data_IF_607958307044
#
_entry.id   IF_607958307044
#
_cell.length_a   1.000
_cell.length_b   1.000
_cell.length_c   1.000
_cell.angle_alpha   90.00
_cell.angle_beta   90.00
_cell.angle_gamma   90.00
#
_symmetry.space_group_name_H-M   'P 1'
#
loop_
_entity.id
_entity.type
_entity.pdbx_description
1 polymer ?
#
# COMPACT_ATOMS: atom_id res chain seq x y z
N UNK A 1 -25.07 -32.39 26.53
CA UNK A 1 -24.02 -32.40 25.73
C UNK A 1 -24.05 -31.77 24.82
N UNK A 2 -23.28 -30.04 24.74
CA UNK A 2 -23.60 -28.96 23.85
C UNK A 2 -22.67 -28.97 23.12
N UNK A 3 -22.97 -29.68 21.92
CA UNK A 3 -21.67 -29.73 20.49
C UNK A 3 -21.14 -28.19 20.08
N UNK A 4 -20.09 -27.83 20.50
CA UNK A 4 -19.44 -26.71 20.14
C UNK A 4 -18.92 -27.33 18.71
N UNK A 5 -20.00 -26.87 17.72
CA UNK A 5 -19.64 -26.31 16.23
C UNK A 5 -18.60 -25.50 16.31
N UNK A 6 -17.17 -26.11 16.15
CA UNK A 6 -16.21 -24.69 15.99
C UNK A 6 -16.18 -24.85 14.68
N UNK A 7 -17.06 -23.46 14.51
CA UNK A 7 -16.97 -22.65 13.18
C UNK A 7 -15.47 -22.11 12.73
N UNK A 8 -14.99 -23.38 12.28
CA UNK A 8 -13.60 -22.87 11.59
C UNK A 8 -13.58 -21.52 10.54
N UNK A 9 -13.66 -20.17 11.10
CA UNK A 9 -13.26 -19.40 10.07
C UNK A 9 -11.91 -19.77 8.95
N UNK A 10 -12.58 -19.80 7.73
CA UNK A 10 -11.80 -20.40 6.95
C UNK A 10 -10.79 -18.73 6.35
N UNK A 11 -9.69 -19.32 6.83
CA UNK A 11 -8.95 -17.81 6.58
C UNK A 11 -9.04 -17.52 4.80
N UNK A 12 -9.33 -16.76 4.10
CA UNK A 12 -9.21 -16.55 2.73
C UNK A 12 -7.75 -15.24 2.52
N UNK A 13 -7.45 -15.48 1.37
CA UNK A 13 -6.38 -14.78 0.54
C UNK A 13 -7.21 -14.22 -0.73
N UNK A 14 -6.90 -12.95 -1.15
CA UNK A 14 -7.17 -12.71 -2.46
C UNK A 14 -5.88 -13.33 -3.36
N UNK A 15 -6.06 -13.32 -4.64
CA UNK A 15 -5.10 -13.41 -5.75
C UNK A 15 -4.98 -11.86 -6.48
N UNK A 16 -4.02 -12.09 -7.50
CA UNK A 16 -3.33 -11.17 -8.21
C UNK A 16 -4.50 -10.51 -9.23
N UNK A 17 -5.12 -11.48 -9.38
CA UNK A 17 -6.53 -11.29 -10.18
C UNK A 17 -8.19 -11.03 -9.55
N UNK A 18 -7.62 -10.60 -8.37
CA UNK A 18 -8.86 -10.70 -7.64
C UNK A 18 -9.99 -11.77 -6.84
N UNK A 19 -9.49 -13.02 -7.22
CA UNK A 19 -10.06 -14.16 -6.51
C UNK A 19 -9.88 -14.86 -5.39
N UNK A 20 -10.63 -15.02 -4.24
CA UNK A 20 -10.48 -15.50 -3.08
C UNK A 20 -9.73 -17.20 -2.85
N UNK A 21 -8.72 -17.82 -2.06
CA UNK A 21 -8.20 -19.09 -2.10
C UNK A 21 -8.40 -19.13 -0.47
N UNK A 22 -8.77 -20.45 -0.38
CA UNK A 22 -8.78 -20.76 1.46
C UNK A 22 -7.02 -21.37 1.16
N UNK A 23 -6.50 -20.58 2.63
CA UNK A 23 -5.10 -20.81 2.91
C UNK A 23 -5.25 -22.37 3.53
N UNK A 24 -4.58 -22.96 2.78
CA UNK A 24 -4.61 -24.36 2.70
C UNK A 24 -3.48 -25.07 3.91
N UNK A 25 -2.49 -24.37 4.14
CA UNK A 25 -1.17 -24.78 4.96
C UNK A 25 -1.44 -24.77 6.21
N UNK A 26 -0.95 -25.48 7.00
CA UNK A 26 -1.43 -25.59 8.48
C UNK A 26 -0.02 -24.59 9.23
N UNK A 27 0.88 -24.48 8.84
CA UNK A 27 2.09 -23.44 9.08
C UNK A 27 1.49 -22.33 9.11
N UNK A 28 0.99 -22.15 8.05
CA UNK A 28 0.56 -20.59 7.82
C UNK A 28 -0.03 -19.79 9.00
N UNK A 29 -1.45 -21.16 9.37
CA UNK A 29 -2.18 -20.22 10.64
C UNK A 29 -1.39 -20.31 11.23
N UNK A 30 -0.59 -21.20 11.77
CA UNK A 30 0.43 -20.71 13.15
C UNK A 30 1.01 -19.54 13.07
N UNK A 31 1.98 -19.00 11.82
CA UNK A 31 2.91 -18.08 11.94
C UNK A 31 1.89 -16.76 11.26
N UNK A 32 0.33 -16.86 10.76
CA UNK A 32 -0.46 -15.77 10.68
C UNK A 32 -0.62 -15.67 12.31
N UNK A 33 -1.04 -16.34 13.44
CA UNK A 33 -1.54 -15.75 14.81
C UNK A 33 -0.65 -14.95 15.33
N UNK A 34 0.86 -15.37 15.12
CA UNK A 34 2.27 -14.71 15.31
C UNK A 34 1.87 -13.42 15.06
N UNK A 35 1.46 -12.99 13.80
CA UNK A 35 2.00 -11.80 13.02
C UNK A 35 0.35 -11.05 12.16
N UNK A 36 -0.51 -11.25 12.61
CA UNK A 36 -1.62 -11.05 12.19
C UNK A 36 -2.20 -9.40 12.18
N UNK A 37 -1.27 -8.95 12.84
CA UNK A 37 -1.59 -7.52 12.90
C UNK A 37 -0.67 -6.89 11.88
N UNK A 38 0.63 -7.62 11.34
CA UNK A 38 1.38 -7.11 10.48
C UNK A 38 0.93 -7.79 9.02
N UNK A 39 0.12 -8.44 8.97
CA UNK A 39 -0.30 -8.76 7.81
C UNK A 39 -1.53 -8.18 7.23
N UNK A 40 -2.30 -7.97 8.48
CA UNK A 40 -3.44 -7.28 8.65
C UNK A 40 -3.17 -5.71 7.76
N UNK A 41 -1.94 -5.44 8.39
CA UNK A 41 -1.45 -3.41 8.28
C UNK A 41 -0.83 -3.98 6.72
N UNK A 42 -0.02 -5.00 6.42
CA UNK A 42 0.16 -5.02 4.54
C UNK A 42 -0.67 -4.92 4.24
N UNK A 43 -1.84 -5.79 3.91
CA UNK A 43 -2.91 -5.96 3.30
C UNK A 43 -3.96 -4.58 3.13
N UNK A 44 -3.92 -3.94 4.21
CA UNK A 44 -4.42 -2.36 4.36
C UNK A 44 -3.59 -1.33 3.37
N UNK A 45 -2.43 -1.20 3.65
CA UNK A 45 -1.63 -0.86 3.16
C UNK A 45 -1.59 -0.76 1.60
N UNK A 46 -1.61 -2.16 1.27
CA UNK A 46 -1.41 -2.37 -0.14
C UNK A 46 -2.92 -2.15 -1.18
N UNK A 47 -4.48 -2.45 -0.34
CA UNK A 47 -5.66 -1.42 -0.73
C UNK A 47 -5.69 -0.26 -0.98
N UNK A 48 -4.91 0.57 0.24
CA UNK A 48 -4.60 1.49 0.19
C UNK A 48 -4.11 2.60 -0.94
N UNK A 49 -3.21 1.90 -1.20
CA UNK A 49 -1.65 2.14 -2.46
C UNK A 49 -2.75 2.42 -3.63
N UNK A 50 -3.14 1.11 -4.29
CA UNK A 50 -3.59 1.15 -5.66
C UNK A 50 -5.04 2.37 -5.67
N UNK A 51 -5.54 2.61 -4.76
CA UNK A 51 -6.28 3.93 -4.82
C UNK A 51 -6.25 5.02 -4.61
N UNK A 52 -5.21 5.01 -3.64
CA UNK A 52 -4.85 6.42 -2.92
C UNK A 52 -3.74 7.35 -4.23
N UNK A 53 -2.77 6.36 -4.93
CA UNK A 53 -1.84 6.88 -6.13
C UNK A 53 -2.48 8.03 -6.84
N UNK A 54 -3.83 7.62 -7.51
CA UNK A 54 -4.00 9.08 -8.34
C UNK A 54 -4.87 10.07 -7.92
N UNK A 55 -5.63 9.57 -6.71
CA UNK A 55 -6.55 10.62 -5.86
C UNK A 55 -5.44 11.37 -5.71
N UNK A 56 -4.63 11.17 -4.38
CA UNK A 56 -3.47 11.66 -3.70
C UNK A 56 -2.45 12.30 -4.30
N UNK A 57 -2.34 12.50 -5.99
CA UNK A 57 -1.69 13.82 -6.26
C UNK A 57 -2.14 14.27 -6.44
N UNK A 58 -3.82 14.60 -7.49
CA UNK A 58 -4.88 14.99 -6.97
C UNK A 58 -5.10 16.04 -5.98
N UNK A 59 -5.42 15.09 -4.95
CA UNK A 59 -5.74 15.88 -3.31
C UNK A 59 -4.53 16.92 -3.28
N UNK A 60 -3.18 16.50 -3.32
CA UNK A 60 -1.85 16.86 -2.47
C UNK A 60 -2.14 18.07 -3.75
N UNK A 61 -2.39 18.63 -5.00
CA UNK A 61 -2.12 19.91 -5.59
C UNK A 61 -3.41 20.49 -5.54
N UNK A 62 -4.55 20.62 -5.42
CA UNK A 62 -5.51 20.78 -4.95
C UNK A 62 -5.49 21.69 -3.41
N UNK A 63 -5.02 20.64 -2.67
CA UNK A 63 -4.21 21.82 -1.21
C UNK A 63 -3.56 22.50 -1.78
N UNK A 64 -2.16 22.27 -1.63
CA UNK A 64 -1.36 22.97 -2.48
C UNK A 64 -1.89 24.49 -3.20
N UNK A 65 -2.87 24.34 -4.08
CA UNK A 65 -3.76 25.63 -4.79
C UNK A 65 -4.17 25.93 -4.26
N UNK A 66 -5.22 25.05 -3.34
CA UNK A 66 -6.18 26.14 -2.27
C UNK A 66 -5.25 27.10 -1.30
N UNK A 67 -4.18 26.91 -0.35
CA UNK A 67 -3.12 26.87 0.23
C UNK A 67 -2.42 28.43 -0.59
N UNK A 68 -2.02 27.90 -1.57
CA UNK A 68 -1.76 29.57 -2.08
C UNK A 68 -3.02 30.54 -2.73
N UNK A 69 -4.19 29.89 -2.86
CA UNK A 69 -5.13 30.89 -3.17
C UNK A 69 -5.34 31.43 -1.63
N UNK A 70 -5.16 30.94 -0.74
CA UNK A 70 -5.99 31.32 0.99
C UNK A 70 -5.01 32.32 1.17
N UNK A 71 -3.42 32.07 0.46
CA UNK A 71 -2.50 32.73 1.33
C UNK A 71 -2.42 34.12 0.45
N UNK A 72 -2.70 34.01 -1.11
CA UNK A 72 -2.84 35.28 -1.93
C UNK A 72 -4.35 35.98 -1.33
N UNK A 73 -5.35 35.94 -1.27
CA UNK A 73 -6.77 36.17 -0.41
C UNK A 73 -6.17 36.72 0.93
N UNK A 74 -5.56 36.58 1.91
CA UNK A 74 -4.86 37.11 3.02
C UNK A 74 -4.26 38.38 2.99
N UNK A 75 -3.20 38.02 1.74
CA UNK A 75 -2.43 39.27 1.55
C UNK A 75 -3.26 40.62 1.06
N UNK A 76 -3.92 40.39 -0.14
CA UNK A 76 -4.36 40.95 -0.04
C UNK A 76 -5.54 42.42 0.62
N UNK A 77 -6.17 41.05 1.61
CA UNK A 77 -7.11 41.49 3.03
C UNK A 77 -6.24 42.12 3.76
N UNK A 78 -5.02 41.89 4.27
CA UNK A 78 -4.26 42.50 5.28
C UNK A 78 -3.49 43.89 4.41
N UNK A 79 -3.34 44.05 3.06
CA UNK A 79 -2.66 44.75 2.20
C UNK A 79 -3.89 46.22 2.92
N UNK A 80 -5.52 45.71 2.47
CA UNK A 80 -6.53 46.62 2.69
C UNK A 80 -6.63 46.80 4.03
N UNK A 81 -6.72 46.19 5.08
CA UNK A 81 -7.43 46.65 6.50
C UNK A 81 -6.31 46.91 7.64
N UNK A 82 -5.09 46.88 6.74
CA UNK A 82 -3.71 47.89 7.81
C UNK A 82 -3.54 46.99 9.22
N UNK A 83 -3.62 46.10 8.93
CA UNK A 83 -4.16 44.46 10.53
C UNK A 83 -2.67 44.11 9.69
N UNK A 84 -1.48 44.14 9.56
CA UNK A 84 -0.48 43.01 9.11
C UNK A 84 -0.41 41.86 9.99
N UNK A 85 -0.86 42.07 11.57
CA UNK A 85 -0.21 40.76 12.32
C UNK A 85 -0.82 39.51 12.43
N UNK A 86 -1.88 39.95 11.56
CA UNK A 86 -2.68 38.35 11.07
C UNK A 86 -1.77 37.76 9.63
N UNK A 87 -1.32 39.10 8.92
CA UNK A 87 -1.03 38.58 7.48
C UNK A 87 0.77 37.47 8.26
N UNK A 88 1.51 38.00 9.62
CA UNK A 88 2.58 37.70 9.65
C UNK A 88 2.60 36.42 10.22
N UNK A 89 1.32 35.82 11.01
CA UNK A 89 1.11 34.39 11.61
C UNK A 89 1.04 33.98 10.69
N UNK A 90 0.11 33.66 9.35
CA UNK A 90 -0.21 33.29 8.30
C UNK A 90 1.62 32.44 7.60
N UNK A 91 2.07 33.68 7.27
CA UNK A 91 3.57 33.37 6.37
C UNK A 91 4.54 32.68 7.53
N UNK A 92 4.54 32.55 8.73
CA UNK A 92 5.10 31.60 9.70
C UNK A 92 4.75 30.14 9.69
N UNK A 93 3.48 30.17 10.04
CA UNK A 93 3.13 28.78 10.45
C UNK A 93 2.16 27.80 8.98
N UNK A 94 2.12 28.60 7.63
CA UNK A 94 1.81 27.57 7.21
C UNK A 94 3.07 26.73 6.15
N UNK A 95 4.18 27.58 5.71
CA UNK A 95 5.03 26.70 4.88
C UNK A 95 5.51 25.46 5.45
N UNK A 96 5.71 25.36 7.43
CA UNK A 96 6.45 24.30 8.31
C UNK A 96 5.19 23.35 8.08
N UNK A 97 3.80 23.56 7.86
CA UNK A 97 2.89 22.40 7.79
C UNK A 97 3.21 22.07 6.85
N UNK A 98 2.89 22.56 5.30
CA UNK A 98 2.77 22.28 3.82
C UNK A 98 4.26 21.46 3.87
N UNK A 99 5.44 21.71 4.34
CA UNK A 99 6.69 21.40 4.42
C UNK A 99 6.68 20.32 5.33
N UNK A 100 6.24 19.67 6.16
CA UNK A 100 5.90 18.80 6.91
C UNK A 100 4.71 17.14 6.56
N UNK A 101 4.05 17.52 5.98
CA UNK A 101 2.65 17.15 5.01
C UNK A 101 3.96 16.80 3.99
N UNK A 102 4.84 17.31 3.13
CA UNK A 102 5.26 16.65 1.81
C UNK A 102 6.68 15.85 2.44
N UNK A 103 7.11 16.08 3.62
CA UNK A 103 8.06 15.08 4.36
C UNK A 103 7.73 13.73 4.31
N UNK A 104 6.34 13.99 5.19
CA UNK A 104 5.38 13.03 5.39
C UNK A 104 5.39 12.13 4.06
N UNK A 105 4.75 12.41 3.36
CA UNK A 105 4.64 11.88 2.06
C UNK A 105 5.62 11.10 1.45
N UNK A 106 6.99 12.03 1.44
CA UNK A 106 8.30 11.24 0.66
C UNK A 106 8.28 10.01 1.71
N UNK A 107 8.70 9.90 2.95
CA UNK A 107 8.55 8.66 4.18
C UNK A 107 8.05 7.97 3.80
N UNK A 108 7.04 8.00 3.72
CA UNK A 108 5.64 7.26 3.27
C UNK A 108 5.81 5.84 1.82
N UNK A 109 6.30 7.04 0.63
CA UNK A 109 6.58 6.55 -0.58
C UNK A 109 7.59 5.86 -0.53
N UNK A 110 8.57 5.93 0.30
CA UNK A 110 10.10 5.17 0.62
C UNK A 110 9.96 3.87 1.61
N UNK A 111 9.19 4.16 1.95
CA UNK A 111 8.91 2.77 2.95
C UNK A 111 8.07 1.87 2.38
N UNK A 112 6.93 2.61 1.19
CA UNK A 112 6.57 1.49 0.28
C UNK A 112 7.21 0.78 -0.69
N UNK A 113 8.40 1.49 -1.23
CA UNK A 113 9.38 1.06 -2.07
C UNK A 113 10.42 0.14 -1.26
N UNK A 114 10.73 0.35 0.06
CA UNK A 114 11.61 -0.97 0.72
C UNK A 114 10.20 -2.24 0.97
N UNK A 115 9.52 -1.96 1.34
CA UNK A 115 8.70 -3.18 1.46
C UNK A 115 8.26 -4.01 0.03
N UNK A 116 8.48 -3.45 -1.03
CA UNK A 116 8.19 -4.15 -1.96
C UNK A 116 9.70 -4.82 -2.87
N UNK A 117 10.44 -4.17 -2.14
CA UNK A 117 11.76 -4.82 -2.59
C UNK A 117 12.14 -5.91 -1.51
N UNK A 118 11.81 -5.52 -0.43
CA UNK A 118 12.00 -6.91 0.51
C UNK A 118 11.06 -7.96 -0.40
N UNK A 119 9.87 -7.62 -0.06
CA UNK A 119 8.93 -8.89 -1.34
C UNK A 119 9.31 -9.05 -2.20
N UNK A 120 10.22 -9.04 -3.11
CA UNK A 120 10.80 -9.47 -4.17
C UNK A 120 12.18 -9.95 -3.65
N UNK A 121 12.49 -9.96 -2.53
CA UNK A 121 13.48 -10.83 -1.72
C UNK A 121 13.11 -12.45 -1.22
N UNK A 122 12.02 -12.05 -1.17
CA UNK A 122 11.51 -13.53 -0.53
C UNK A 122 11.23 -14.48 -1.41
N UNK A 123 11.69 -15.83 -0.89
CA UNK A 123 11.40 -17.04 -2.23
C UNK A 123 10.13 -16.84 -2.72
N UNK A 124 10.19 -17.13 -4.22
CA UNK A 124 8.42 -17.18 -4.95
C UNK A 124 7.76 -18.40 -4.23
N UNK A 125 7.20 -18.42 -3.31
CA UNK A 125 6.41 -19.44 -2.80
C UNK A 125 4.93 -19.22 -2.98
N UNK A 126 3.78 -19.77 -3.37
CA UNK A 126 2.14 -19.20 -3.34
C UNK A 126 2.04 -19.14 -1.85
N UNK A 127 1.46 -17.80 -1.55
CA UNK A 127 0.37 -17.33 -0.62
C UNK A 127 -0.30 -18.44 0.33
N UNK A 128 -0.93 -19.29 -0.87
CA UNK A 128 -2.07 -19.76 -0.29
C UNK A 128 -1.51 -21.13 -0.03
N UNK A 129 -0.68 -21.89 -0.42
CA UNK A 129 -0.36 -23.48 -0.02
C UNK A 129 1.39 -23.52 0.01
N UNK A 130 2.09 -22.67 -0.29
CA UNK A 130 3.28 -22.72 0.30
C UNK A 130 4.03 -23.46 -1.17
N UNK A 131 3.30 -23.64 -2.53
CA UNK A 131 4.11 -24.64 -3.44
C UNK A 131 5.08 -23.62 -4.52
N UNK A 132 6.53 -24.20 -4.35
CA UNK A 132 7.52 -23.19 -4.96
C UNK A 132 6.89 -22.57 -6.45
N UNK A 133 6.97 -21.72 -6.65
CA UNK A 133 6.97 -20.89 -7.72
C UNK A 133 7.81 -20.72 -8.59
N UNK A 134 8.80 -21.00 -8.42
CA UNK A 134 10.24 -20.42 -8.48
C UNK A 134 10.37 -20.92 -9.93
N UNK A 135 10.68 -20.54 -11.21
CA UNK A 135 11.08 -20.98 -12.28
C UNK A 135 9.64 -21.34 -13.31
N UNK A 136 8.49 -20.98 -12.76
CA UNK A 136 6.98 -21.50 -13.56
C UNK A 136 7.09 -20.48 -14.38
N UNK A 137 6.03 -20.33 -15.80
CA UNK A 137 6.00 -19.66 -16.20
C UNK A 137 5.15 -18.22 -16.25
N UNK A 138 5.60 -17.03 -16.50
CA UNK A 138 4.67 -15.98 -16.09
C UNK A 138 3.79 -15.94 -17.56
N UNK A 139 2.45 -16.08 -16.86
CA UNK A 139 1.30 -15.54 -18.09
C UNK A 139 1.43 -14.11 -18.41
N UNK A 140 0.69 -13.98 -19.53
CA UNK A 140 0.87 -12.43 -20.81
C UNK A 140 0.54 -11.44 -19.68
N UNK A 141 -0.27 -11.63 -18.32
CA UNK A 141 -0.90 -10.81 -17.70
C UNK A 141 -0.07 -10.51 -16.48
N UNK A 142 1.21 -10.82 -16.49
CA UNK A 142 2.27 -11.29 -15.73
C UNK A 142 2.29 -11.47 -13.80
N UNK A 143 1.03 -12.31 -13.77
CA UNK A 143 0.95 -13.41 -12.99
C UNK A 143 1.26 -15.19 -13.14
N UNK A 144 1.97 -15.58 -12.17
CA UNK A 144 2.35 -16.96 -12.38
C UNK A 144 1.31 -17.96 -11.47
N UNK A 145 0.93 -18.77 -12.29
CA UNK A 145 -0.51 -19.67 -11.98
C UNK A 145 0.29 -20.61 -10.67
N UNK A 146 -0.15 -20.95 -9.76
CA UNK A 146 0.05 -22.07 -8.78
C UNK A 146 -0.62 -23.03 -9.61
N UNK A 147 -0.05 -24.45 -9.35
CA UNK A 147 -0.48 -25.44 -9.84
C UNK A 147 -1.16 -26.36 -9.03
N UNK A 148 -0.90 -26.49 -7.43
CA UNK A 148 -1.58 -26.77 -6.65
C UNK A 148 -3.25 -26.55 -6.23
N UNK A 149 -3.19 -25.14 -6.27
CA UNK A 149 -4.25 -24.34 -5.97
C UNK A 149 -5.19 -23.08 -7.08
N UNK A 150 -4.40 -23.06 -8.18
CA UNK A 150 -4.80 -21.90 -9.31
C UNK A 150 -4.91 -20.62 -8.91
N UNK A 151 -4.19 -20.29 -7.88
CA UNK A 151 -4.15 -18.80 -7.23
C UNK A 151 -2.72 -18.14 -8.10
N UNK A 152 -3.25 -16.78 -8.98
CA UNK A 152 -2.06 -16.25 -9.42
C UNK A 152 -1.34 -15.05 -8.99
N UNK A 153 -0.31 -14.97 -8.84
CA UNK A 153 0.52 -14.27 -8.16
C UNK A 153 1.17 -13.25 -9.15
N UNK A 154 1.33 -12.44 -8.86
CA UNK A 154 2.56 -11.50 -9.38
C UNK A 154 3.97 -10.97 -8.70
N UNK A 155 4.58 -12.01 -9.05
CA UNK A 155 6.05 -11.91 -8.49
C UNK A 155 6.53 -10.83 -9.46
N UNK A 156 7.70 -9.83 -8.62
CA UNK A 156 8.26 -8.71 -9.47
C UNK A 156 8.96 -9.22 -10.70
N UNK A 157 9.54 -8.35 -11.74
CA UNK A 157 9.96 -8.42 -13.07
C UNK A 157 10.94 -9.89 -12.82
N UNK A 158 10.28 -11.04 -13.55
CA UNK A 158 11.36 -11.93 -13.79
C UNK A 158 12.50 -11.95 -14.45
N UNK A 159 13.34 -11.69 -13.57
CA UNK A 159 14.54 -11.89 -13.70
C UNK A 159 15.18 -12.52 -15.22
N UNK A 160 14.66 -11.91 -16.94
CA UNK A 160 14.59 -12.61 -17.55
C UNK A 160 16.12 -13.82 -17.51
N UNK A 161 15.99 -14.97 -17.48
CA UNK A 161 17.34 -15.50 -17.28
C UNK A 161 17.91 -15.55 -19.02
N UNK A 162 18.70 -14.22 -19.29
CA UNK A 162 19.29 -13.87 -20.44
C UNK A 162 20.49 -15.06 -20.73
N UNK A 163 19.57 -15.64 -22.02
CA UNK A 163 20.56 -17.23 -22.10
C UNK A 163 21.54 -16.33 -22.50
N UNK A 164 22.34 -16.07 -21.99
CA UNK A 164 23.86 -16.09 -22.99
C UNK A 164 24.19 -17.54 -23.20
#
# INVERSE_FOLDING_TARGET
MIGFLHRTQTLTIRDDRGRRFPIRSPHLRLEMKADEATLLWYRLAQVRRDRESAATHIVGWSVVVIACALLIAACVRAAMSGNTQRAVLFFVFLPPVIALGYIWRQQMDAALEKLESARAALPPVCPSCRYDLAGLPTEPDGCTVCPECGAAWRFGPAKSAEST
#
